data_IF_861425607813
#
_entry.id   IF_861425607813
#
_cell.length_a   1.000
_cell.length_b   1.000
_cell.length_c   1.000
_cell.angle_alpha   90.00
_cell.angle_beta   90.00
_cell.angle_gamma   90.00
#
_symmetry.space_group_name_H-M   'P 1'
#
loop_
_entity.id
_entity.type
_entity.pdbx_description
1 polymer ?
#
# COMPACT_ATOMS: atom_id res chain seq x y z
N UNK A 1 5.17 -14.65 -13.81
CA UNK A 1 5.01 -13.56 -13.89
C UNK A 1 6.28 -12.46 -13.68
N UNK A 2 6.30 -11.34 -14.16
CA UNK A 2 7.25 -10.43 -14.04
C UNK A 2 7.58 -9.79 -13.10
N UNK A 3 8.69 -9.56 -12.34
CA UNK A 3 9.16 -8.56 -11.62
C UNK A 3 9.05 -7.21 -11.86
N UNK A 4 8.39 -6.33 -10.87
CA UNK A 4 7.88 -4.67 -11.08
C UNK A 4 9.21 -4.22 -10.55
N UNK A 5 9.42 -4.63 -9.41
CA UNK A 5 10.65 -4.83 -8.62
C UNK A 5 11.54 -5.13 -7.40
N UNK A 6 12.31 -5.44 -7.40
CA UNK A 6 13.19 -6.07 -6.34
C UNK A 6 14.09 -5.28 -5.19
N UNK A 7 14.10 -5.56 -3.41
CA UNK A 7 14.66 -5.51 -2.97
C UNK A 7 15.64 -7.08 -2.17
N UNK A 8 16.57 -6.85 -1.68
CA UNK A 8 16.99 -8.01 -0.45
C UNK A 8 16.10 -8.80 -0.30
N UNK A 9 15.49 -8.33 0.12
CA UNK A 9 14.49 -9.96 0.59
C UNK A 9 12.90 -10.33 -0.36
N UNK A 10 13.05 -8.96 -0.78
CA UNK A 10 11.25 -9.17 -1.56
C UNK A 10 11.47 -8.90 -3.22
N UNK A 11 10.20 -9.32 -3.96
CA UNK A 11 9.71 -9.16 -5.24
C UNK A 11 8.38 -8.48 -4.92
N UNK A 12 8.49 -7.50 -5.76
CA UNK A 12 7.52 -6.80 -5.86
C UNK A 12 6.57 -7.24 -7.52
N UNK A 13 5.56 -7.79 -7.35
CA UNK A 13 4.78 -7.90 -8.79
C UNK A 13 3.54 -8.11 -8.82
N UNK A 14 2.95 -7.77 -9.83
CA UNK A 14 1.44 -7.48 -9.89
C UNK A 14 0.52 -8.51 -9.53
N UNK A 15 -0.18 -8.55 -8.51
CA UNK A 15 -1.33 -8.89 -7.93
C UNK A 15 -1.79 -9.91 -9.31
N UNK A 16 -2.32 -11.44 -8.15
CA UNK A 16 -2.84 -12.17 -8.70
C UNK A 16 -4.08 -12.71 -7.81
N UNK A 17 -4.74 -14.27 -8.05
CA UNK A 17 -5.64 -14.75 -7.50
C UNK A 17 -5.06 -15.28 -6.03
N UNK A 18 -3.73 -15.70 -6.03
CA UNK A 18 -2.93 -16.51 -4.73
C UNK A 18 -2.71 -15.77 -3.52
N UNK A 19 -2.95 -14.05 -3.91
CA UNK A 19 -3.19 -13.18 -2.73
C UNK A 19 -4.71 -13.13 -2.22
N UNK A 20 -5.45 -14.06 -2.56
CA UNK A 20 -7.18 -13.65 -1.72
C UNK A 20 -6.71 -14.55 -0.38
N UNK A 21 -6.47 -15.84 -0.05
CA UNK A 21 -5.85 -15.76 1.37
C UNK A 21 -5.65 -14.64 1.78
N UNK A 22 -4.44 -14.17 1.82
CA UNK A 22 -3.38 -13.34 2.55
C UNK A 22 -4.70 -12.18 2.55
N UNK A 23 -5.35 -11.98 1.55
CA UNK A 23 -5.79 -10.67 1.79
C UNK A 23 -7.24 -10.25 2.08
N UNK A 24 -7.69 -11.65 2.28
CA UNK A 24 -9.55 -12.03 2.96
C UNK A 24 -8.90 -11.81 4.56
N UNK A 25 -7.89 -12.93 4.95
CA UNK A 25 -7.27 -12.89 6.43
C UNK A 25 -7.33 -11.51 6.64
N UNK A 26 -6.36 -10.80 6.06
CA UNK A 26 -6.45 -9.68 6.50
C UNK A 26 -7.71 -8.93 6.87
N UNK A 27 -8.40 -8.61 5.74
CA UNK A 27 -9.83 -7.36 5.58
C UNK A 27 -11.09 -7.86 6.26
N UNK A 28 -10.95 -9.62 6.91
CA UNK A 28 -12.15 -10.26 7.44
C UNK A 28 -11.95 -9.91 9.10
N UNK A 29 -10.48 -9.54 9.68
CA UNK A 29 -9.97 -9.65 10.75
C UNK A 29 -10.13 -8.17 11.85
N UNK A 30 -9.89 -8.23 13.13
CA UNK A 30 -9.37 -6.76 13.54
C UNK A 30 -8.60 -6.16 13.34
N UNK A 31 -7.49 -6.58 12.31
CA UNK A 31 -6.44 -6.36 12.02
C UNK A 31 -6.58 -5.31 10.75
N UNK A 32 -7.90 -5.18 10.11
CA UNK A 32 -8.32 -4.22 9.31
C UNK A 32 -9.03 -3.08 9.86
N UNK A 33 -8.79 -2.47 10.87
CA UNK A 33 -9.56 -1.31 11.45
C UNK A 33 -8.81 -0.27 10.53
N UNK A 34 -7.77 -0.01 10.68
CA UNK A 34 -6.73 0.78 9.79
C UNK A 34 -6.88 0.47 7.84
N UNK A 35 -7.95 -0.38 7.50
CA UNK A 35 -7.24 -0.73 6.22
C UNK A 35 -8.60 -1.11 5.66
N UNK A 36 -9.61 0.27 5.68
CA UNK A 36 -11.06 0.27 5.35
C UNK A 36 -11.95 -0.38 6.36
N UNK A 37 -11.82 -1.02 7.80
CA UNK A 37 -12.46 -1.69 8.56
C UNK A 37 -12.79 -3.11 8.20
N UNK A 38 -13.00 -4.15 9.51
CA UNK A 38 -13.54 -5.21 9.26
C UNK A 38 -14.40 -5.90 8.01
N UNK A 39 -14.52 -6.15 6.82
CA UNK A 39 -14.86 -6.68 5.94
C UNK A 39 -15.99 -7.41 5.70
N UNK A 40 -17.36 -8.19 5.86
CA UNK A 40 -17.78 -9.08 5.42
C UNK A 40 -17.29 -10.02 4.29
N UNK A 41 -16.94 -11.13 3.95
CA UNK A 41 -16.61 -11.78 2.84
C UNK A 41 -16.81 -11.41 1.18
N UNK A 42 -18.12 -11.05 1.64
CA UNK A 42 -18.32 -10.44 -0.37
C UNK A 42 -17.89 -9.43 -0.12
N UNK A 43 -17.82 -8.68 0.62
CA UNK A 43 -17.30 -7.42 0.55
C UNK A 43 -15.99 -7.35 0.24
N UNK A 44 -15.13 -8.37 0.63
CA UNK A 44 -13.91 -8.48 0.96
C UNK A 44 -13.69 -8.82 -0.49
N UNK A 45 -14.31 -9.96 -1.09
CA UNK A 45 -14.31 -9.76 -2.34
C UNK A 45 -14.61 -9.20 -3.42
N UNK A 46 -15.20 -8.20 -3.62
CA UNK A 46 -15.60 -6.91 -4.33
C UNK A 46 -14.27 -6.05 -4.00
N UNK A 47 -13.55 -6.15 -2.86
CA UNK A 47 -12.26 -5.12 -2.83
C UNK A 47 -11.19 -5.42 -2.95
N UNK A 48 -10.98 -6.97 -2.81
CA UNK A 48 -10.18 -7.27 -3.71
C UNK A 48 -9.58 -7.85 -5.32
N UNK A 49 -11.60 -7.67 -5.96
CA UNK A 49 -11.68 -7.79 -7.12
C UNK A 49 -11.17 -6.40 -7.85
N UNK A 50 -11.36 -5.09 -6.69
CA UNK A 50 -11.46 -4.04 -6.94
C UNK A 50 -9.73 -3.71 -7.05
N UNK A 51 -9.00 -4.37 -6.15
CA UNK A 51 -7.64 -4.38 -6.26
C UNK A 51 -7.08 -4.62 -7.72
N UNK A 52 -7.05 -5.75 -8.27
CA UNK A 52 -7.10 -6.37 -9.47
C UNK A 52 -7.42 -5.66 -10.54
N UNK A 53 -8.58 -4.96 -10.42
CA UNK A 53 -9.41 -4.14 -11.22
C UNK A 53 -8.20 -2.68 -11.65
N UNK A 54 -7.84 -1.98 -10.53
CA UNK A 54 -7.52 -1.03 -10.65
C UNK A 54 -5.89 -1.17 -11.38
N UNK A 55 -5.31 -2.27 -11.56
CA UNK A 55 -4.24 -2.51 -12.13
C UNK A 55 -4.63 -2.44 -13.74
N UNK A 56 -6.00 -3.17 -14.16
CA UNK A 56 -6.62 -3.22 -15.28
C UNK A 56 -6.86 -1.73 -15.88
N UNK A 57 -7.51 -0.73 -15.01
CA UNK A 57 -7.92 0.25 -15.70
C UNK A 57 -6.91 1.36 -15.16
N UNK A 58 -5.87 1.54 -14.72
CA UNK A 58 -5.17 2.71 -14.37
C UNK A 58 -3.76 2.29 -14.88
N UNK A 59 -3.42 0.96 -15.33
CA UNK A 59 -2.13 0.58 -15.65
C UNK A 59 -1.12 0.18 -14.42
N UNK A 60 -1.62 0.69 -13.14
CA UNK A 60 -0.78 0.36 -11.76
C UNK A 60 -1.57 -0.02 -10.73
N UNK A 61 -1.04 -0.49 -9.42
CA UNK A 61 -1.83 -0.79 -8.69
C UNK A 61 -1.19 -1.04 -6.97
N UNK A 62 -1.47 -2.02 -6.43
CA UNK A 62 -0.73 -2.33 -5.16
C UNK A 62 -0.45 -3.36 -5.69
N UNK A 63 0.88 -3.70 -5.45
CA UNK A 63 1.90 -4.75 -6.08
C UNK A 63 1.87 -5.93 -4.85
N UNK A 64 1.72 -7.46 -5.24
CA UNK A 64 1.86 -8.04 -4.25
C UNK A 64 3.08 -8.83 -4.15
N UNK A 65 3.82 -8.38 -2.60
CA UNK A 65 5.08 -8.69 -2.16
C UNK A 65 4.90 -10.08 -1.70
N UNK A 66 6.37 -10.43 -2.42
CA UNK A 66 6.93 -12.06 -2.15
C UNK A 66 8.05 -12.18 -1.45
N UNK A 67 8.06 -12.56 -0.19
CA UNK A 67 9.72 -12.71 0.09
C UNK A 67 10.24 -14.16 -0.36
N UNK A 68 11.54 -13.93 -0.85
CA UNK A 68 12.35 -14.24 -1.69
C UNK A 68 13.02 -15.62 -1.30
N UNK A 69 13.08 -16.09 -0.04
CA UNK A 69 13.66 -17.27 0.01
C UNK A 69 12.40 -18.74 0.49
N UNK A 70 10.79 -17.99 0.27
CA UNK A 70 10.11 -19.67 0.18
C UNK A 70 8.51 -18.71 -1.08
N UNK A 71 8.96 -17.57 -1.77
CA UNK A 71 8.24 -17.16 -2.79
C UNK A 71 6.75 -16.98 -1.55
N UNK A 72 6.73 -16.87 -0.28
CA UNK A 72 5.60 -16.77 0.56
C UNK A 72 5.09 -15.32 -0.02
N UNK A 73 3.39 -14.95 -0.29
CA UNK A 73 2.87 -13.90 -0.27
C UNK A 73 3.05 -13.55 0.93
N UNK A 74 3.70 -11.95 1.27
CA UNK A 74 3.75 -11.15 2.54
C UNK A 74 2.78 -10.11 2.73
N UNK A 75 2.13 -9.43 1.92
CA UNK A 75 1.04 -7.85 1.39
C UNK A 75 1.19 -8.06 0.16
N UNK A 76 0.46 -6.57 0.49
CA UNK A 76 0.37 -6.01 -1.07
C UNK A 76 0.77 -4.37 -0.64
N UNK A 77 1.71 -3.74 -1.51
CA UNK A 77 2.28 -2.52 -1.27
C UNK A 77 2.73 -2.21 -2.67
N UNK A 78 2.28 -0.63 -2.59
CA UNK A 78 2.19 -0.19 -4.27
C UNK A 78 1.15 1.20 -4.64
N UNK A 79 1.62 1.84 -5.47
CA UNK A 79 0.47 2.82 -5.84
C UNK A 79 -1.04 2.86 -5.92
N UNK A 80 -1.62 3.73 -5.69
CA UNK A 80 -3.25 3.81 -5.33
C UNK A 80 -4.05 5.16 -6.22
N UNK A 81 -4.74 4.91 -6.78
CA UNK A 81 -5.28 5.98 -7.42
C UNK A 81 -7.08 5.97 -7.72
N UNK A 82 -7.70 5.05 -7.00
CA UNK A 82 -8.80 5.24 -7.28
C UNK A 82 -9.98 5.99 -7.78
N UNK A 83 -11.18 6.35 -8.03
CA UNK A 83 -11.90 7.16 -8.37
C UNK A 83 -12.08 8.33 -7.59
N UNK A 84 -12.47 9.76 -7.81
CA UNK A 84 -12.39 10.14 -6.68
C UNK A 84 -11.15 10.82 -5.46
N UNK A 85 -10.20 10.31 -5.57
CA UNK A 85 -9.39 10.72 -4.48
C UNK A 85 -8.41 12.12 -4.75
N UNK A 86 -8.23 12.58 -3.81
CA UNK A 86 -7.37 14.28 -3.94
C UNK A 86 -6.35 13.85 -4.47
N UNK A 87 -5.65 13.11 -4.24
CA UNK A 87 -3.68 12.63 -4.13
C UNK A 87 -3.43 11.36 -4.94
N UNK A 88 -2.29 11.11 -5.40
CA UNK A 88 -1.97 9.66 -5.71
C UNK A 88 -1.44 9.36 -4.28
N UNK A 89 -1.59 8.04 -3.80
CA UNK A 89 -1.39 7.38 -2.85
C UNK A 89 -0.24 6.34 -2.96
N UNK A 90 1.12 5.96 -1.79
CA UNK A 90 1.32 4.42 -1.79
C UNK A 90 1.05 4.13 -0.40
N UNK A 91 0.24 2.75 -0.47
CA UNK A 91 -0.43 2.38 0.17
C UNK A 91 0.11 0.99 0.74
N UNK A 92 -0.08 -0.18 2.03
CA UNK A 92 0.52 -0.60 2.34
C UNK A 92 -0.74 -1.61 3.16
N UNK A 93 -0.23 -2.87 2.81
CA UNK A 93 -1.47 -4.17 3.47
C UNK A 93 -0.32 -4.95 3.99
N UNK A 94 0.23 -5.49 5.12
CA UNK A 94 0.46 -7.29 5.25
C UNK A 94 -0.16 -7.86 6.08
N UNK A 95 0.09 -9.17 4.98
CA UNK A 95 -0.72 -9.93 6.12
C UNK A 95 -0.46 -10.19 7.49
N UNK A 96 -1.74 -10.58 7.79
CA UNK A 96 -1.57 -11.58 9.72
C UNK A 96 -0.23 -11.99 9.83
N UNK A 97 0.54 -11.75 11.10
CA UNK A 97 1.32 -12.46 11.41
C UNK A 97 3.17 -11.78 10.31
N UNK A 98 3.13 -10.87 9.28
CA UNK A 98 4.34 -10.25 8.61
C UNK A 98 4.07 -9.27 9.37
N UNK A 99 3.66 -8.10 10.01
CA UNK A 99 4.21 -7.19 10.17
C UNK A 99 5.21 -7.22 11.15
N UNK A 100 5.91 -6.02 12.00
CA UNK A 100 6.77 -5.87 12.82
C UNK A 100 8.46 -6.77 11.84
N UNK A 101 8.62 -7.16 11.11
CA UNK A 101 9.14 -7.85 9.55
C UNK A 101 10.37 -6.97 9.24
N UNK A 102 10.26 -5.79 9.07
CA UNK A 102 10.67 -4.69 8.06
C UNK A 102 9.76 -4.77 6.89
N UNK A 103 9.29 -5.40 6.64
CA UNK A 103 8.55 -5.89 5.40
C UNK A 103 7.72 -4.31 4.33
N UNK A 104 7.10 -3.67 5.49
CA UNK A 104 6.39 -2.55 5.06
C UNK A 104 7.21 -1.31 4.20
N UNK A 105 8.28 -0.73 5.08
CA UNK A 105 9.43 -0.09 4.62
C UNK A 105 10.13 -0.56 3.56
N UNK A 106 10.62 -1.72 3.71
CA UNK A 106 11.45 -2.52 2.43
C UNK A 106 10.70 -2.25 1.56
N UNK A 107 9.46 -2.50 1.33
CA UNK A 107 8.82 -2.93 0.28
C UNK A 107 8.02 -1.26 -0.48
N UNK A 108 7.76 -0.78 0.83
CA UNK A 108 7.37 0.81 0.55
C UNK A 108 8.03 2.00 -0.90
N UNK A 109 9.84 1.99 -0.26
CA UNK A 109 10.61 2.42 -0.60
C UNK A 109 10.38 2.14 -2.02
N UNK A 110 11.18 0.61 -2.39
CA UNK A 110 10.89 0.05 -3.57
C UNK A 110 10.20 0.39 -4.54
N UNK A 111 8.57 0.09 -4.22
CA UNK A 111 7.36 1.21 -4.59
C UNK A 111 7.73 2.29 -5.08
N UNK A 112 8.24 2.95 -4.00
CA UNK A 112 8.29 4.25 -4.15
C UNK A 112 9.53 4.95 -5.52
N UNK A 113 10.47 3.66 -5.90
CA UNK A 113 11.00 4.37 -6.62
C UNK A 113 10.60 3.69 -7.92
N UNK A 114 9.79 2.79 -7.64
CA UNK A 114 9.02 2.07 -9.12
C UNK A 114 8.09 3.33 -9.50
N UNK A 115 7.14 3.96 -8.80
CA UNK A 115 6.18 4.97 -9.23
C UNK A 115 6.66 5.76 -9.39
N UNK A 116 8.32 6.64 -9.14
CA UNK A 116 8.86 7.61 -9.45
C UNK A 116 9.54 7.49 -10.99
N UNK A 117 10.59 6.67 -11.28
CA UNK A 117 11.38 6.00 -12.26
C UNK A 117 10.52 5.40 -13.24
N UNK A 118 9.31 4.38 -13.15
CA UNK A 118 8.47 4.08 -14.25
C UNK A 118 7.49 4.64 -14.27
N UNK A 119 6.61 5.08 -13.37
CA UNK A 119 5.41 6.02 -13.73
C UNK A 119 5.46 7.29 -13.48
N UNK A 120 6.48 8.05 -13.38
CA UNK A 120 6.92 9.30 -13.83
C UNK A 120 6.10 10.30 -12.72
N UNK A 121 5.95 10.02 -11.27
CA UNK A 121 4.81 10.53 -10.70
C UNK A 121 5.66 11.63 -9.84
N UNK A 122 5.31 12.98 -9.63
CA UNK A 122 6.24 13.59 -8.99
C UNK A 122 6.13 14.12 -7.46
N UNK A 123 5.48 13.33 -6.81
CA UNK A 123 5.31 13.30 -5.74
C UNK A 123 4.19 12.01 -5.44
N UNK A 124 4.36 11.49 -3.83
CA UNK A 124 3.21 10.59 -3.77
C UNK A 124 2.35 10.68 -1.86
N UNK A 125 1.38 10.85 -1.96
CA UNK A 125 0.98 10.96 -0.07
C UNK A 125 0.59 9.60 0.50
N UNK A 126 0.25 9.18 1.70
CA UNK A 126 0.00 8.28 2.27
C UNK A 126 -1.31 9.00 3.26
N UNK A 127 -2.45 8.25 3.17
CA UNK A 127 -3.51 8.47 4.28
C UNK A 127 -3.76 7.60 5.35
N UNK A 128 -3.26 8.09 6.65
CA UNK A 128 -3.01 7.49 7.74
C UNK A 128 -4.10 7.49 8.87
N UNK A 129 -4.49 6.38 9.71
CA UNK A 129 -5.43 6.98 10.61
C UNK A 129 -4.57 7.63 11.84
N UNK A 130 -4.96 8.80 12.64
CA UNK A 130 -3.98 9.11 13.49
C UNK A 130 -3.85 8.26 14.89
N UNK A 131 -4.58 7.32 15.08
CA UNK A 131 -4.43 5.93 16.08
C UNK A 131 -3.24 5.05 15.28
N UNK A 132 -3.18 4.55 14.08
CA UNK A 132 -2.46 3.66 13.74
C UNK A 132 -0.81 4.24 13.18
N UNK A 133 -0.34 4.18 14.70
CA UNK A 133 0.93 4.08 14.96
C UNK A 133 2.20 3.25 14.32
N UNK A 134 1.57 1.92 13.93
CA UNK A 134 2.67 1.30 13.29
C UNK A 134 2.60 2.22 11.44
N UNK A 135 1.53 2.51 11.44
CA UNK A 135 2.02 2.98 9.38
C UNK A 135 3.06 4.52 9.52
N UNK A 136 2.04 5.03 10.96
CA UNK A 136 2.89 6.66 10.99
C UNK A 136 4.30 6.13 10.84
N UNK A 137 4.80 5.31 11.98
CA UNK A 137 5.95 5.03 12.01
C UNK A 137 7.20 4.19 10.49
N UNK A 138 5.98 3.45 9.79
CA UNK A 138 6.24 3.47 8.30
C UNK A 138 6.75 4.50 7.47
N UNK A 139 5.75 5.55 7.80
CA UNK A 139 5.92 6.82 6.92
C UNK A 139 7.08 7.55 7.42
N UNK A 140 7.25 7.68 8.96
CA UNK A 140 8.39 8.40 9.27
C UNK A 140 9.82 8.12 8.77
N UNK A 141 9.77 6.17 8.81
CA UNK A 141 11.39 5.66 8.00
C UNK A 141 11.74 5.94 6.67
N UNK A 142 10.40 6.32 6.09
CA UNK A 142 10.42 6.40 4.69
C UNK A 142 10.77 8.06 4.37
N UNK A 143 11.05 9.02 5.57
CA UNK A 143 11.29 10.01 5.41
C UNK A 143 10.10 11.10 5.12
N UNK A 144 8.83 10.57 5.26
CA UNK A 144 7.67 11.30 4.62
C UNK A 144 7.29 12.41 6.06
N UNK A 145 6.79 13.41 5.29
CA UNK A 145 6.21 14.83 5.98
C UNK A 145 5.18 15.00 6.41
N UNK A 146 4.51 15.00 7.32
CA UNK A 146 3.13 15.12 7.93
C UNK A 146 2.89 16.91 7.42
N UNK A 147 1.64 16.52 6.23
CA UNK A 147 1.13 17.75 5.95
C UNK A 147 -0.22 18.21 6.55
N UNK A 148 -0.38 19.01 7.36
CA UNK A 148 -1.37 19.64 8.49
C UNK A 148 -2.56 20.27 7.78
N UNK A 149 -2.00 20.75 6.40
CA UNK A 149 -2.54 21.61 5.74
C UNK A 149 -4.02 20.54 4.73
N UNK A 150 -3.79 19.46 4.60
CA UNK A 150 -4.55 18.74 3.32
C UNK A 150 -5.43 18.01 4.36
N UNK A 151 -6.30 18.08 4.18
CA UNK A 151 -7.65 17.03 4.54
C UNK A 151 -7.89 15.43 4.19
N UNK A 152 -7.91 14.44 4.61
CA UNK A 152 -8.07 13.04 4.21
C UNK A 152 -9.19 12.76 2.64
N UNK A 153 -9.47 11.72 2.39
CA UNK A 153 -10.13 11.25 1.78
C UNK A 153 -11.67 12.36 1.29
N UNK A 154 -11.80 12.74 2.27
CA UNK A 154 -13.59 13.76 2.75
C UNK A 154 -13.35 14.60 3.92
N UNK A 155 -13.93 15.44 3.40
CA UNK A 155 -14.17 16.77 4.72
C UNK A 155 -14.51 16.08 6.32
N UNK A 156 -15.28 15.20 6.42
CA UNK A 156 -14.61 14.20 7.57
C UNK A 156 -14.41 12.99 7.66
N UNK A 157 -13.14 12.43 6.73
CA UNK A 157 -11.72 11.96 7.18
C UNK A 157 -10.64 12.72 8.05
N UNK A 158 -10.61 11.96 8.92
CA UNK A 158 -10.06 12.44 10.26
C UNK A 158 -8.18 11.97 9.76
N UNK A 159 -8.29 11.18 8.67
CA UNK A 159 -6.91 10.87 8.39
C UNK A 159 -5.53 11.73 8.13
N UNK A 160 -4.40 11.51 8.34
CA UNK A 160 -2.85 12.25 8.48
C UNK A 160 -2.73 12.06 7.68
N UNK A 161 -2.28 13.09 6.47
CA UNK A 161 -1.78 13.05 5.32
C UNK A 161 -0.03 13.22 5.39
N UNK A 162 0.56 12.10 4.93
CA UNK A 162 1.94 12.08 4.93
C UNK A 162 2.58 11.96 3.50
N UNK A 163 3.26 13.10 3.35
CA UNK A 163 4.05 13.32 2.18
C UNK A 163 5.09 12.59 1.62
N UNK A 164 5.51 11.90 0.94
CA UNK A 164 6.39 11.30 0.33
C UNK A 164 7.95 12.21 0.41
N UNK A 165 9.05 11.73 -0.16
CA UNK A 165 10.06 12.80 -0.82
C UNK A 165 10.15 13.37 -1.94
N UNK A 166 10.42 14.06 -2.63
CA UNK A 166 10.26 14.25 -4.07
C UNK A 166 11.36 13.22 -4.44
N UNK A 167 10.78 13.01 -5.74
CA UNK A 167 11.93 12.35 -6.71
C UNK A 167 13.77 12.77 -6.84
N UNK A 168 13.35 14.38 -7.05
CA UNK A 168 14.55 15.40 -6.81
C UNK A 168 15.35 15.45 -5.37
N UNK A 169 14.98 14.57 -4.60
CA UNK A 169 15.57 14.69 -3.26
C UNK A 169 15.65 13.85 -2.41
N UNK A 170 16.17 13.02 -3.55
CA UNK A 170 16.82 11.21 -2.88
C UNK A 170 17.42 10.36 -3.55
#
# INVERSE_FOLDING_TARGET
>A
MTALATTDRLILQQPDADDWPGYRALVTSPAAQYAGGQLVPHRAWLAFAGQLGHWTLRGFGLMSVRARDDNRSVGMIGPFYPEGWPERELGWLLWPGETGKGFATEAARAARSYVYDTLGWAGAVSYIAPENAASIAVAERLGCTRDAATRGLSPEDTALVFRHPNPEAT
#
